data_IF_072822365673
#
_entry.id   IF_072822365673
#
_cell.length_a   1.000
_cell.length_b   1.000
_cell.length_c   1.000
_cell.angle_alpha   90.00
_cell.angle_beta   90.00
_cell.angle_gamma   90.00
#
_symmetry.space_group_name_H-M   'P 1'
#
loop_
_entity.id
_entity.type
_entity.pdbx_description
1 polymer ?
#
# COMPACT_ATOMS: atom_id res chain seq x y z
N UNK A 1 -3.05 -23.47 -10.89
CA UNK A 1 -2.55 -22.28 -10.25
C UNK A 1 -2.32 -21.69 -12.10
N UNK A 2 -2.81 -20.26 -11.78
CA UNK A 2 -2.49 -18.94 -13.76
C UNK A 2 -0.80 -18.56 -13.10
N UNK A 3 -0.08 -18.72 -13.89
CA UNK A 3 0.80 -17.88 -14.41
C UNK A 3 0.71 -16.63 -13.71
N UNK A 4 1.75 -15.95 -12.89
CA UNK A 4 2.05 -14.59 -12.49
C UNK A 4 1.68 -13.86 -13.77
N UNK A 5 0.91 -12.94 -14.36
CA UNK A 5 1.30 -11.55 -15.21
C UNK A 5 2.60 -10.95 -15.25
N UNK A 6 3.22 -10.89 -14.15
CA UNK A 6 4.12 -10.21 -13.79
C UNK A 6 5.68 -10.60 -13.16
N UNK A 7 6.72 -10.56 -13.72
CA UNK A 7 7.90 -11.25 -13.55
C UNK A 7 8.40 -10.54 -12.40
N UNK A 8 8.89 -11.15 -11.10
CA UNK A 8 9.93 -10.73 -10.14
C UNK A 8 11.35 -10.19 -10.87
N UNK A 9 11.40 -8.47 -10.38
CA UNK A 9 12.56 -8.17 -10.34
C UNK A 9 13.53 -7.97 -9.24
N UNK A 10 14.59 -8.93 -8.85
CA UNK A 10 15.38 -9.06 -7.66
C UNK A 10 16.07 -7.94 -7.03
N UNK A 11 15.35 -7.55 -5.95
CA UNK A 11 16.26 -6.86 -5.00
C UNK A 11 17.59 -6.55 -4.73
N UNK A 12 18.14 -7.93 -4.88
CA UNK A 12 19.95 -7.64 -5.17
C UNK A 12 20.45 -6.70 -6.15
N UNK A 13 19.62 -6.77 -7.50
CA UNK A 13 19.99 -5.76 -8.29
C UNK A 13 20.38 -4.35 -7.90
N UNK A 14 19.39 -3.83 -6.87
CA UNK A 14 19.82 -2.50 -6.23
C UNK A 14 21.19 -2.50 -6.03
N UNK A 15 21.60 -3.44 -5.32
CA UNK A 15 23.20 -3.06 -4.89
C UNK A 15 24.51 -3.43 -5.95
N UNK A 16 24.06 -4.55 -6.97
CA UNK A 16 24.87 -5.04 -8.23
C UNK A 16 24.42 -4.14 -9.69
N UNK A 17 23.40 -4.03 -9.89
CA UNK A 17 23.22 -3.17 -11.08
C UNK A 17 22.13 -2.62 -11.05
N UNK A 18 22.59 -1.34 -10.35
CA UNK A 18 21.06 -0.49 -9.66
C UNK A 18 20.59 0.39 -11.35
N UNK A 19 20.99 0.38 -12.44
CA UNK A 19 20.85 1.16 -13.45
C UNK A 19 19.43 -0.34 -14.22
N UNK A 20 19.89 -0.98 -14.18
CA UNK A 20 19.36 -2.51 -14.19
C UNK A 20 17.63 -2.32 -13.76
N UNK A 21 18.67 -2.29 -12.43
CA UNK A 21 17.35 -2.84 -11.14
C UNK A 21 16.17 -1.77 -11.69
N UNK A 22 16.54 -0.28 -11.54
CA UNK A 22 16.08 0.66 -12.09
C UNK A 22 14.85 0.71 -13.73
N UNK A 23 15.25 0.14 -14.90
CA UNK A 23 14.63 -0.21 -15.81
C UNK A 23 13.69 -0.98 -15.99
N UNK A 24 14.25 -2.39 -15.12
CA UNK A 24 13.05 -3.60 -14.91
C UNK A 24 12.12 -2.93 -14.31
N UNK A 25 12.56 -2.15 -13.01
CA UNK A 25 10.98 -1.94 -12.29
C UNK A 25 9.97 -0.84 -12.90
N UNK A 26 11.32 0.19 -13.48
CA UNK A 26 10.52 1.67 -14.08
C UNK A 26 9.05 1.14 -15.75
N UNK A 27 10.18 -0.38 -16.06
CA UNK A 27 9.66 -0.41 -17.11
C UNK A 27 8.20 -1.20 -16.52
N UNK A 28 7.93 -1.82 -15.79
CA UNK A 28 6.69 -2.57 -15.29
C UNK A 28 5.60 -1.98 -15.02
N UNK A 29 6.42 -0.55 -14.15
CA UNK A 29 5.81 0.08 -13.25
C UNK A 29 4.73 1.31 -14.69
N UNK A 30 5.55 0.97 -15.14
CA UNK A 30 4.74 1.83 -16.84
C UNK A 30 4.01 1.06 -17.56
N UNK A 31 4.03 0.12 -17.55
CA UNK A 31 3.04 -0.89 -18.55
C UNK A 31 2.06 -1.00 -17.60
N UNK A 32 2.41 -1.55 -16.16
CA UNK A 32 1.12 -2.16 -15.07
C UNK A 32 0.46 -1.38 -14.49
N UNK A 33 1.69 -0.08 -14.09
CA UNK A 33 1.15 0.57 -12.85
C UNK A 33 1.69 -0.40 -11.37
N UNK A 34 1.96 -1.29 -11.04
CA UNK A 34 2.63 -2.54 -10.82
C UNK A 34 4.20 -3.21 -10.92
N UNK A 35 4.99 -3.77 -10.16
CA UNK A 35 5.92 -4.24 -10.32
C UNK A 35 6.49 -5.58 -9.09
N UNK A 36 6.83 -6.53 -8.95
CA UNK A 36 6.97 -7.05 -8.27
C UNK A 36 8.39 -7.63 -7.99
N UNK A 37 8.99 -7.39 -6.47
CA UNK A 37 10.44 -7.50 -5.86
C UNK A 37 10.17 -8.77 -5.05
N UNK A 38 11.45 -9.76 -5.46
CA UNK A 38 12.22 -10.52 -5.16
C UNK A 38 12.98 -10.68 -3.92
N UNK A 39 13.60 -11.14 -3.21
CA UNK A 39 15.05 -11.17 -2.64
C UNK A 39 15.32 -9.87 -1.99
N UNK A 40 14.37 -9.42 -1.31
CA UNK A 40 14.13 -8.12 -0.35
C UNK A 40 15.22 -8.14 0.81
N UNK A 41 15.89 -7.21 1.44
CA UNK A 41 16.67 -7.52 2.52
C UNK A 41 15.93 -7.33 4.22
N UNK A 42 14.74 -7.20 3.97
CA UNK A 42 14.22 -7.25 5.50
C UNK A 42 14.05 -8.87 6.13
N UNK A 43 14.65 -8.75 7.15
CA UNK A 43 14.43 -9.73 8.13
C UNK A 43 13.43 -10.33 8.25
N UNK A 44 13.58 -12.11 7.44
CA UNK A 44 11.72 -12.53 7.68
C UNK A 44 11.30 -12.65 9.00
N UNK A 45 12.45 -13.51 10.28
CA UNK A 45 12.25 -13.90 11.46
C UNK A 45 10.91 -12.60 12.00
N UNK A 46 11.94 -11.49 11.60
CA UNK A 46 10.99 -10.07 12.22
C UNK A 46 9.73 -9.70 11.48
N UNK A 47 9.49 -9.92 10.47
CA UNK A 47 8.24 -9.76 9.08
C UNK A 47 7.65 -11.02 9.87
N UNK A 48 7.56 -12.33 10.34
CA UNK A 48 7.23 -13.15 11.05
C UNK A 48 6.28 -12.68 12.34
N UNK A 49 7.26 -12.03 13.23
CA UNK A 49 7.20 -11.73 14.21
C UNK A 49 5.54 -10.04 14.47
N UNK A 50 6.09 -9.46 13.87
CA UNK A 50 5.50 -8.42 13.50
C UNK A 50 3.50 -9.31 12.93
N UNK A 51 3.77 -10.41 11.98
CA UNK A 51 2.46 -10.68 11.56
C UNK A 51 1.74 -11.74 13.00
N UNK A 52 2.54 -12.28 13.53
CA UNK A 52 2.53 -12.89 14.85
C UNK A 52 1.35 -12.33 15.75
N UNK A 53 1.88 -10.88 16.04
CA UNK A 53 1.38 -9.92 16.43
C UNK A 53 0.26 -9.68 15.92
N UNK A 54 0.25 -9.33 15.16
CA UNK A 54 -1.29 -9.16 14.34
C UNK A 54 -2.13 -9.77 14.45
N UNK A 55 -1.75 -11.35 14.51
CA UNK A 55 -3.00 -12.46 14.27
C UNK A 55 -3.42 -12.62 16.19
N UNK A 56 -2.50 -12.43 17.01
CA UNK A 56 -2.38 -12.28 18.56
C UNK A 56 -3.54 -11.23 18.39
N UNK A 57 -3.49 -9.97 18.04
CA UNK A 57 -4.32 -9.17 18.51
C UNK A 57 -5.48 -8.92 17.63
N UNK A 58 -5.76 -9.77 16.21
CA UNK A 58 -7.24 -9.84 15.61
C UNK A 58 -7.82 -11.33 16.46
N UNK A 59 -6.94 -12.31 17.45
CA UNK A 59 -7.41 -13.53 17.92
C UNK A 59 -8.08 -12.77 19.54
N UNK A 60 -8.04 -11.39 19.95
CA UNK A 60 -8.36 -10.93 20.82
C UNK A 60 -10.00 -11.26 21.22
N UNK A 61 -10.90 -10.76 21.92
CA UNK A 61 -12.09 -10.76 22.55
C UNK A 61 -12.76 -9.79 21.56
N UNK A 62 -13.42 -9.36 20.96
CA UNK A 62 -14.37 -8.60 19.83
C UNK A 62 -14.16 -7.12 20.99
N UNK A 63 -14.94 -6.80 22.02
CA UNK A 63 -14.59 -5.88 23.24
C UNK A 63 -13.43 -5.29 23.52
N UNK A 64 -12.24 -6.42 23.69
CA UNK A 64 -11.28 -6.00 23.72
C UNK A 64 -10.39 -4.95 22.74
N UNK A 65 -11.08 -5.87 21.20
CA UNK A 65 -10.49 -4.80 20.33
C UNK A 65 -11.11 -3.63 19.91
N UNK A 66 -12.53 -3.21 20.32
CA UNK A 66 -13.38 -2.12 20.46
C UNK A 66 -12.77 -1.23 21.05
N UNK A 67 -11.47 -1.35 22.07
CA UNK A 67 -11.08 -0.30 22.97
C UNK A 67 -10.30 0.61 22.05
N UNK A 68 -10.03 -0.55 21.08
CA UNK A 68 -9.07 0.41 19.98
C UNK A 68 -9.46 1.13 18.79
N UNK A 69 -10.99 1.04 18.45
CA UNK A 69 -11.53 1.81 17.55
C UNK A 69 -12.07 3.09 17.67
N UNK A 70 -12.84 4.10 16.23
CA UNK A 70 -13.08 5.06 16.14
C UNK A 70 -12.02 6.13 16.31
N UNK A 71 -10.91 5.51 17.01
CA UNK A 71 -9.37 6.09 17.22
C UNK A 71 -9.39 7.40 15.85
N UNK A 72 -9.68 8.63 16.21
CA UNK A 72 -9.21 9.82 14.21
C UNK A 72 -10.16 9.04 13.23
N UNK A 73 -11.34 8.61 13.72
CA UNK A 73 -12.11 7.91 12.70
C UNK A 73 -12.04 7.19 12.28
N UNK A 74 -11.06 6.18 12.75
CA UNK A 74 -10.44 4.87 12.13
C UNK A 74 -9.00 5.28 11.29
N UNK A 75 -8.37 6.52 11.06
CA UNK A 75 -7.32 6.60 10.81
C UNK A 75 -5.96 6.15 11.26
N UNK A 76 -6.19 5.82 12.28
CA UNK A 76 -5.00 5.22 13.50
C UNK A 76 -5.82 4.31 14.36
N UNK A 77 -5.53 2.64 15.15
CA UNK A 77 -6.00 1.86 15.59
C UNK A 77 -6.88 1.00 14.68
N UNK A 78 -7.74 0.39 15.32
CA UNK A 78 -9.12 -0.79 15.41
C UNK A 78 -9.94 -0.25 14.38
N UNK A 79 -10.50 -0.79 13.16
CA UNK A 79 -11.69 -0.64 12.83
C UNK A 79 -12.32 -2.14 12.47
N UNK A 80 -13.39 -2.34 13.34
CA UNK A 80 -13.99 -3.45 13.10
C UNK A 80 -15.01 -4.16 12.10
N UNK A 81 -15.21 -5.30 12.20
CA UNK A 81 -16.15 -5.86 10.63
C UNK A 81 -17.44 -4.99 10.94
N UNK A 82 -18.18 -4.54 9.41
CA UNK A 82 -18.94 -4.00 8.76
C UNK A 82 -19.01 -2.43 8.94
N UNK A 83 -17.85 -1.81 9.28
CA UNK A 83 -17.70 -0.26 9.09
C UNK A 83 -17.69 -0.17 7.75
N UNK A 84 -16.72 -0.91 6.85
CA UNK A 84 -16.79 -0.83 5.48
C UNK A 84 -17.77 -1.53 4.05
N UNK A 85 -18.09 -0.96 3.38
CA UNK A 85 -18.98 -1.44 2.25
C UNK A 85 -18.18 -1.29 1.38
N UNK A 86 -17.95 -2.66 0.59
CA UNK A 86 -17.20 -2.68 -1.03
C UNK A 86 -18.08 -2.15 -2.03
N UNK A 87 -17.39 -0.95 -2.73
CA UNK A 87 -18.86 -0.46 -3.63
C UNK A 87 -19.06 -1.34 -4.48
N UNK A 88 -20.73 -1.59 -4.36
CA UNK A 88 -21.55 -2.15 -5.11
C UNK A 88 -22.01 -3.53 -4.07
N UNK A 89 -21.65 -3.53 -2.83
CA UNK A 89 -22.11 -4.71 -2.33
C UNK A 89 -23.05 -4.70 -1.19
N UNK A 90 -24.23 -5.55 -1.26
CA UNK A 90 -25.47 -5.69 -0.32
C UNK A 90 -24.68 -6.23 1.21
N UNK A 91 -23.85 -6.85 1.21
CA UNK A 91 -22.96 -7.40 2.07
C UNK A 91 -22.08 -6.39 2.81
N UNK A 92 -21.92 -6.64 4.31
CA UNK A 92 -21.03 -5.93 4.36
C UNK A 92 -19.36 -7.08 4.19
N UNK A 93 -18.36 -5.94 4.47
CA UNK A 93 -16.76 -6.66 3.80
C UNK A 93 -16.86 -7.26 5.64
N UNK A 94 -16.50 -8.89 5.51
CA UNK A 94 -15.69 -9.51 6.35
C UNK A 94 -14.59 -9.04 6.38
N UNK A 95 -14.06 -7.88 6.93
CA UNK A 95 -12.59 -7.55 6.94
C UNK A 95 -12.75 -6.55 8.23
N UNK A 96 -11.49 -6.96 8.80
CA UNK A 96 -11.63 -6.15 9.94
C UNK A 96 -9.88 -5.35 9.94
N UNK A 97 -9.22 -4.27 10.68
CA UNK A 97 -8.18 -3.55 10.12
C UNK A 97 -7.71 -3.16 11.43
N UNK A 98 -5.92 -3.07 11.58
CA UNK A 98 -5.45 -2.23 12.20
C UNK A 98 -4.38 -0.93 11.68
N UNK A 99 -4.61 0.37 11.89
CA UNK A 99 -4.08 1.51 11.21
C UNK A 99 -2.87 1.80 12.23
N UNK A 100 -2.06 2.05 11.33
CA UNK A 100 -0.16 2.88 12.02
C UNK A 100 0.52 3.86 11.24
N UNK A 101 0.29 4.79 11.82
CA UNK A 101 0.86 6.26 11.20
C UNK A 101 2.41 5.94 11.48
N UNK A 102 2.82 7.12 11.23
CA UNK A 102 4.24 8.11 11.77
C UNK A 102 4.27 8.32 12.85
N UNK A 103 5.11 7.96 13.57
CA UNK A 103 5.26 8.75 14.64
C UNK A 103 6.75 9.82 14.86
N UNK A 104 5.61 11.18 15.23
CA UNK A 104 6.19 11.86 14.94
C UNK A 104 6.48 12.28 16.42
N UNK A 105 7.95 13.54 16.23
CA UNK A 105 8.51 13.82 17.58
C UNK A 105 7.67 14.99 17.84
N UNK A 106 7.96 14.95 19.47
CA UNK A 106 7.01 16.02 20.05
C UNK A 106 7.65 17.45 19.60
N UNK A 107 6.46 18.19 18.91
CA UNK A 107 6.65 19.61 18.79
C UNK A 107 6.65 19.63 17.21
N UNK A 108 6.68 18.03 16.52
CA UNK A 108 6.63 18.30 15.09
C UNK A 108 5.64 18.89 14.24
N UNK A 109 5.35 19.74 13.62
CA UNK A 109 4.33 20.71 12.75
C UNK A 109 3.30 19.87 12.19
N UNK A 110 3.54 18.67 11.78
CA UNK A 110 2.27 17.67 10.98
C UNK A 110 1.45 17.16 11.96
N UNK A 111 1.91 17.51 13.42
CA UNK A 111 0.83 16.68 14.87
C UNK A 111 -0.26 17.44 14.71
N UNK A 112 -0.23 18.25 14.20
CA UNK A 112 -1.54 19.07 13.59
C UNK A 112 -2.43 18.46 13.05
N UNK A 113 -2.47 17.57 12.11
CA UNK A 113 -3.19 16.76 11.24
C UNK A 113 -3.16 15.48 10.88
N UNK A 114 -1.88 15.22 11.87
CA UNK A 114 -1.62 13.60 11.46
C UNK A 114 -1.31 13.14 13.00
N UNK A 115 -2.65 12.68 13.39
CA UNK A 115 -2.65 11.48 14.89
C UNK A 115 -1.50 10.88 15.13
N UNK A 116 -1.66 10.74 16.25
CA UNK A 116 -0.45 9.70 17.14
C UNK A 116 -1.34 8.42 17.07
N UNK A 117 -0.61 7.77 17.20
CA UNK A 117 -0.77 6.08 17.46
C UNK A 117 -1.34 5.73 18.55
N UNK A 118 -2.13 4.76 18.63
CA UNK A 118 -2.37 4.52 19.82
C UNK A 118 -1.92 2.44 19.71
N UNK A 119 -1.79 1.97 20.74
CA UNK A 119 -1.01 0.44 20.57
C UNK A 119 -1.52 -0.06 21.65
N UNK A 120 -1.94 -1.67 21.48
CA UNK A 120 -2.71 -2.57 22.08
C UNK A 120 -1.78 -3.04 23.38
N UNK A 121 -2.46 -2.64 24.14
CA UNK A 121 -1.55 -3.51 25.92
C UNK A 121 -1.75 -4.37 26.38
N UNK A 122 -2.69 -5.39 25.40
CA UNK A 122 -3.09 -7.03 25.87
C UNK A 122 -1.46 -7.61 24.61
N UNK A 123 -0.70 -6.96 23.90
CA UNK A 123 -0.23 -7.57 22.96
C UNK A 123 1.65 -6.59 23.26
N UNK A 124 2.05 -7.04 24.51
CA UNK A 124 3.09 -6.13 24.73
C UNK A 124 4.00 -6.16 23.48
N UNK A 125 4.61 -6.65 22.88
CA UNK A 125 5.90 -6.84 21.71
C UNK A 125 5.07 -6.14 20.88
N UNK A 126 3.84 -5.76 20.32
CA UNK A 126 3.03 -5.01 19.07
C UNK A 126 3.96 -3.97 18.80
N UNK A 127 4.14 -2.83 19.61
CA UNK A 127 4.24 -1.43 19.18
C UNK A 127 5.98 -2.03 18.47
N UNK A 128 6.80 -2.56 19.24
CA UNK A 128 8.14 -2.99 18.50
C UNK A 128 8.15 -3.60 17.39
N UNK A 129 7.00 -4.70 17.53
CA UNK A 129 7.54 -5.40 15.90
C UNK A 129 6.52 -4.82 14.94
N UNK A 130 5.45 -4.46 15.21
CA UNK A 130 4.80 -3.64 14.05
C UNK A 130 5.30 -2.20 13.66
N UNK A 131 5.72 -1.81 14.62
CA UNK A 131 6.77 -0.22 14.33
C UNK A 131 8.11 -0.71 13.63
N UNK A 132 8.62 -1.63 13.76
CA UNK A 132 9.47 -2.49 12.93
C UNK A 132 9.04 -2.18 11.72
N UNK A 133 8.14 -3.19 11.88
CA UNK A 133 7.84 -3.31 9.88
C UNK A 133 7.41 -2.40 9.45
N UNK A 134 6.82 -1.08 9.82
CA UNK A 134 6.22 0.23 9.63
C UNK A 134 7.58 0.73 8.88
N UNK A 135 8.70 0.68 9.82
CA UNK A 135 9.64 1.01 9.17
C UNK A 135 10.82 0.70 8.19
N UNK A 136 10.82 -0.44 8.03
CA UNK A 136 11.55 -1.45 7.53
C UNK A 136 10.60 -1.34 5.91
N UNK A 137 9.49 -1.40 5.75
CA UNK A 137 8.62 -1.00 4.58
C UNK A 137 8.70 0.47 3.66
N UNK A 138 8.84 0.93 4.97
CA UNK A 138 8.95 2.86 4.43
C UNK A 138 10.76 3.09 3.91
N UNK A 139 11.24 2.28 4.63
CA UNK A 139 12.87 2.16 3.83
C UNK A 139 12.98 1.70 2.61
N UNK A 140 12.03 0.62 2.45
CA UNK A 140 12.10 -0.01 1.52
C UNK A 140 11.25 0.31 0.19
N UNK A 141 10.33 1.42 0.59
CA UNK A 141 9.46 1.75 -0.76
C UNK A 141 10.64 3.48 -0.86
N UNK A 142 11.56 4.11 -0.34
CA UNK A 142 12.66 4.93 -0.41
C UNK A 142 13.31 4.55 -1.41
N UNK A 143 13.48 2.83 -0.92
CA UNK A 143 14.93 2.73 -1.73
C UNK A 143 13.88 2.38 -3.93
N UNK A 144 12.89 1.91 -3.51
CA UNK A 144 11.78 1.73 -4.96
C UNK A 144 11.83 3.29 -5.38
N UNK A 145 11.49 4.18 -4.99
CA UNK A 145 11.56 5.67 -5.38
C UNK A 145 12.78 5.95 -6.34
N UNK A 146 14.00 5.45 -5.52
CA UNK A 146 15.10 5.84 -6.00
C UNK A 146 14.74 4.88 -7.88
N UNK A 147 15.25 4.20 -7.64
CA UNK A 147 14.66 3.45 -9.28
C UNK A 147 13.57 4.09 -9.82
N UNK A 148 12.52 4.30 -9.15
CA UNK A 148 11.54 5.47 -10.25
C UNK A 148 12.02 6.90 -10.64
N UNK A 149 13.19 7.29 -9.37
CA UNK A 149 13.82 8.81 -10.18
C UNK A 149 14.69 8.33 -11.30
N UNK A 150 15.38 7.23 -11.31
CA UNK A 150 16.56 6.86 -11.93
C UNK A 150 15.98 6.75 -13.30
N UNK A 151 14.58 5.65 -13.47
CA UNK A 151 13.98 5.18 -14.44
C UNK A 151 13.47 6.55 -15.23
N UNK A 152 12.72 7.73 -14.36
CA UNK A 152 12.45 9.43 -14.89
C UNK A 152 12.99 10.20 -15.38
N UNK A 153 14.88 9.21 -15.53
CA UNK A 153 15.68 10.41 -15.54
C UNK A 153 15.73 11.83 -14.55
N UNK A 154 15.37 11.12 -13.34
CA UNK A 154 15.78 12.37 -12.28
C UNK A 154 16.89 12.15 -11.80
N UNK A 155 17.27 13.07 -10.31
CA UNK A 155 18.35 12.60 -9.44
C UNK A 155 18.10 11.72 -8.86
N UNK A 156 18.91 10.70 -8.79
CA UNK A 156 18.44 9.10 -7.78
C UNK A 156 18.18 9.20 -6.39
N UNK A 157 18.08 10.59 -5.57
CA UNK A 157 17.61 10.57 -4.54
C UNK A 157 16.51 12.12 -4.55
N UNK A 158 15.93 12.32 -5.60
CA UNK A 158 14.61 13.04 -5.71
C UNK A 158 13.50 13.02 -4.78
N UNK A 159 13.37 11.82 -4.90
CA UNK A 159 12.53 11.52 -3.90
C UNK A 159 12.17 11.50 -2.85
N UNK A 160 13.54 11.83 -1.38
CA UNK A 160 14.29 11.81 -0.82
C UNK A 160 13.74 12.80 0.09
N UNK A 161 13.45 14.51 -0.17
CA UNK A 161 13.23 14.79 0.54
C UNK A 161 11.52 15.25 0.35
N UNK A 162 10.43 14.52 -0.54
CA UNK A 162 9.14 14.57 -0.68
C UNK A 162 8.53 13.39 -0.20
N UNK A 163 9.06 12.40 0.06
CA UNK A 163 8.40 11.20 1.39
C UNK A 163 8.97 11.40 2.70
N UNK A 164 10.05 12.45 3.25
CA UNK A 164 10.69 12.86 4.60
C UNK A 164 8.98 12.52 5.21
N UNK A 165 9.10 12.56 6.28
CA UNK A 165 8.11 12.50 7.36
C UNK A 165 6.60 12.24 7.00
N UNK A 166 6.71 11.25 5.91
CA UNK A 166 5.43 11.22 4.73
C UNK A 166 4.24 10.74 5.85
N UNK A 167 2.73 11.06 5.38
CA UNK A 167 1.90 10.45 5.99
C UNK A 167 1.57 8.82 5.98
N UNK A 168 2.77 8.12 5.48
CA UNK A 168 2.60 6.69 5.29
C UNK A 168 1.87 5.96 6.26
N UNK A 169 0.98 4.73 5.92
CA UNK A 169 0.05 3.68 6.75
C UNK A 169 0.25 2.51 6.89
N UNK A 170 0.98 1.86 7.51
CA UNK A 170 0.81 0.46 7.51
C UNK A 170 -0.51 0.09 7.97
N UNK A 171 -0.93 -0.90 7.02
CA UNK A 171 -2.33 -0.96 7.36
C UNK A 171 -2.59 -2.90 8.26
N UNK A 172 -2.80 -3.80 8.90
CA UNK A 172 -2.90 -5.15 9.15
C UNK A 172 -4.19 -4.91 9.08
N UNK A 173 -4.45 -6.21 7.94
CA UNK A 173 -5.96 -6.84 7.50
C UNK A 173 -5.99 -8.09 7.79
N UNK A 174 -7.28 -8.24 8.83
CA UNK A 174 -7.46 -9.73 8.54
C UNK A 174 -8.69 -10.08 8.09
N UNK A 175 -8.85 -11.18 7.45
CA UNK A 175 -9.99 -11.27 6.50
C UNK A 175 -10.36 -12.59 7.07
N UNK A 176 -11.28 -12.95 7.84
CA UNK A 176 -11.73 -14.17 8.36
C UNK A 176 -12.15 -15.56 7.58
N UNK A 177 -12.19 -16.64 7.49
CA UNK A 177 -12.52 -17.79 6.94
C UNK A 177 -13.81 -17.81 6.20
N UNK A 178 -14.30 -17.83 4.74
CA UNK A 178 -15.93 -17.10 4.04
C UNK A 178 -16.37 -18.59 4.18
N UNK A 179 -17.43 -18.78 3.84
CA UNK A 179 -18.73 -19.55 3.64
C UNK A 179 -17.56 -20.43 2.11
N UNK A 180 -18.37 -21.87 1.49
CA UNK A 180 -17.56 -22.49 0.67
C UNK A 180 -18.64 -21.77 -0.71
N UNK A 181 -19.52 -21.65 -0.32
CA UNK A 181 -20.74 -20.67 -1.63
C UNK A 181 -20.53 -19.19 -1.69
N UNK A 182 -19.66 -18.41 -0.88
CA UNK A 182 -19.31 -16.95 -0.43
C UNK A 182 -19.08 -16.89 -1.86
N UNK A 183 -20.42 -15.63 -2.66
CA UNK A 183 -20.35 -15.02 -3.92
C UNK A 183 -19.43 -13.56 -3.32
N UNK A 184 -19.17 -13.25 -4.88
CA UNK A 184 -18.40 -11.56 -4.94
C UNK A 184 -16.73 -11.57 -4.49
N UNK A 185 -16.13 -10.53 -4.17
CA UNK A 185 -14.70 -10.62 -3.80
C UNK A 185 -14.52 -9.91 -2.63
N UNK A 186 -12.96 -10.29 -1.75
CA UNK A 186 -12.57 -9.67 -0.80
C UNK A 186 -12.10 -8.70 -0.77
N UNK A 187 -11.86 -8.11 -2.05
CA UNK A 187 -11.55 -6.52 -2.14
C UNK A 187 -12.40 -6.22 -3.37
N UNK A 188 -12.93 -4.65 -3.46
CA UNK A 188 -13.91 -4.60 -4.49
C UNK A 188 -12.48 -3.64 -5.19
N UNK A 189 -12.97 -3.57 -6.82
CA UNK A 189 -12.31 -2.66 -7.72
C UNK A 189 -11.71 -1.53 -7.13
N UNK A 190 -10.54 -1.34 -6.70
CA UNK A 190 -9.95 0.59 -6.73
C UNK A 190 -8.94 0.83 -6.99
N UNK A 191 -8.52 1.92 -7.18
CA UNK A 191 -6.84 2.56 -7.07
C UNK A 191 -6.49 3.07 -6.11
N UNK A 192 -5.43 2.97 -5.78
CA UNK A 192 -4.38 3.71 -4.45
C UNK A 192 -4.53 5.31 -4.42
N UNK A 193 -4.65 6.13 -3.37
CA UNK A 193 -4.38 7.36 -3.92
C UNK A 193 -3.23 7.77 -3.40
N UNK A 194 -2.24 7.16 -2.62
CA UNK A 194 -1.38 7.30 -1.98
C UNK A 194 -0.19 7.78 -3.23
N UNK A 195 1.64 7.84 -2.83
CA UNK A 195 2.75 7.97 -3.35
C UNK A 195 2.58 6.49 -4.05
N UNK A 196 3.61 5.46 -3.10
CA UNK A 196 3.22 4.22 -3.55
C UNK A 196 2.58 2.89 -2.78
N UNK A 197 2.55 1.74 -2.63
CA UNK A 197 1.68 0.87 -2.43
C UNK A 197 2.88 -0.51 -1.77
N UNK A 198 3.00 -0.70 -0.67
CA UNK A 198 3.91 -1.89 -0.57
C UNK A 198 3.52 -3.04 -0.22
N UNK A 199 3.35 -4.25 -0.49
CA UNK A 199 1.66 -5.25 -0.05
C UNK A 199 2.81 -6.57 0.21
N UNK A 200 2.96 -7.00 1.37
CA UNK A 200 3.32 -8.15 1.78
C UNK A 200 2.16 -9.03 1.24
N UNK A 201 2.45 -10.46 1.35
CA UNK A 201 1.98 -11.82 1.28
C UNK A 201 0.71 -11.97 0.64
N UNK A 202 1.30 -11.38 -0.20
CA UNK A 202 0.26 -11.40 -1.96
C UNK A 202 0.56 -12.74 -2.70
N UNK A 203 1.42 -13.66 -2.28
CA UNK A 203 1.54 -15.40 -2.24
C UNK A 203 -0.21 -15.98 -2.15
N UNK A 204 -0.40 -15.42 -1.02
CA UNK A 204 -2.29 -15.95 -0.64
C UNK A 204 -2.91 -16.17 -1.85
N UNK A 205 -2.62 -15.71 -3.26
CA UNK A 205 -3.51 -15.06 -4.21
C UNK A 205 -4.88 -14.61 -4.43
N UNK A 206 -5.14 -14.31 -5.21
CA UNK A 206 -6.47 -13.42 -5.35
C UNK A 206 -6.17 -12.36 -5.87
N UNK A 207 -5.21 -11.57 -5.62
CA UNK A 207 -4.41 -10.10 -6.41
C UNK A 207 -4.78 -10.22 -7.93
N UNK A 208 -5.65 -9.05 -8.60
CA UNK A 208 -5.83 -8.92 -9.88
C UNK A 208 -5.47 -7.32 -10.18
N UNK A 209 -5.37 -7.11 -11.42
CA UNK A 209 -5.03 -5.69 -11.83
C UNK A 209 -5.69 -5.59 -13.32
N UNK A 210 -6.07 -4.36 -13.56
CA UNK A 210 -6.92 -4.23 -14.50
C UNK A 210 -6.15 -3.55 -15.87
N UNK A 211 -5.80 -4.36 -16.80
CA UNK A 211 -5.09 -4.47 -17.76
C UNK A 211 -5.79 -3.59 -18.44
N UNK A 212 -5.02 -1.89 -19.78
CA UNK A 212 -5.59 -1.42 -20.58
C UNK A 212 -5.89 -2.18 -21.64
N UNK A 213 -6.50 -3.49 -21.96
CA UNK A 213 -7.09 -3.82 -22.79
C UNK A 213 -8.97 -4.31 -21.23
N UNK A 214 -9.34 -3.83 -20.72
CA UNK A 214 -10.53 -4.35 -19.52
C UNK A 214 -9.91 -5.64 -19.23
N UNK A 215 -8.91 -6.49 -19.28
CA UNK A 215 -8.76 -8.09 -18.59
C UNK A 215 -8.61 -7.87 -17.39
N UNK A 216 -8.96 -8.54 -16.73
CA UNK A 216 -8.02 -9.52 -14.90
C UNK A 216 -6.92 -9.84 -15.16
N UNK A 217 -5.69 -9.02 -14.98
CA UNK A 217 -4.53 -10.30 -14.80
C UNK A 217 -4.11 -10.61 -12.99
N UNK A 218 -3.61 -12.00 -13.26
CA UNK A 218 -3.31 -12.33 -12.14
C UNK A 218 -2.06 -11.98 -11.11
N UNK A 219 -1.47 -11.32 -10.28
CA UNK A 219 -0.41 -10.91 -9.65
C UNK A 219 -0.37 -12.64 -8.39
N UNK A 220 0.65 -13.37 -8.33
CA UNK A 220 0.29 -14.36 -8.07
C UNK A 220 2.11 -15.09 -7.88
N UNK A 221 2.83 -13.62 -6.69
CA UNK A 221 4.12 -13.65 -6.83
C UNK A 221 4.70 -14.90 -6.11
N UNK A 222 6.27 -15.42 -5.91
CA UNK A 222 6.39 -16.27 -4.98
C UNK A 222 6.35 -15.90 -3.49
N UNK A 223 6.77 -16.78 -2.65
CA UNK A 223 6.74 -16.22 -1.07
C UNK A 223 7.98 -15.50 -0.91
N UNK A 224 7.70 -14.52 -0.10
CA UNK A 224 8.99 -13.40 0.18
C UNK A 224 9.05 -12.72 -0.97
N UNK A 225 8.28 -12.55 -1.59
CA UNK A 225 8.19 -11.13 -2.83
C UNK A 225 7.21 -10.20 -2.16
N UNK A 226 7.42 -8.97 -2.55
CA UNK A 226 6.87 -7.23 -2.22
C UNK A 226 6.05 -7.15 -3.63
N UNK A 227 4.60 -7.36 -3.64
CA UNK A 227 4.29 -6.40 -4.64
C UNK A 227 3.88 -4.82 -4.77
N UNK A 228 4.50 -3.85 -5.15
CA UNK A 228 4.74 -2.73 -5.78
C UNK A 228 3.56 -2.13 -6.66
N UNK A 229 3.30 -1.32 -6.50
CA UNK A 229 2.13 -0.30 -7.01
C UNK A 229 2.03 0.92 -6.85
N UNK A 230 2.18 1.77 -8.15
CA UNK A 230 2.03 3.13 -8.42
C UNK A 230 0.30 3.62 -7.67
N UNK A 231 0.49 4.36 -6.75
CA UNK A 231 -0.95 5.43 -6.71
C UNK A 231 -1.05 6.99 -7.38
N UNK A 232 -1.99 7.92 -7.12
CA UNK A 232 -2.60 8.58 -7.80
C UNK A 232 -1.60 9.57 -7.42
N UNK A 233 -0.86 9.94 -6.60
CA UNK A 233 -0.10 11.23 -6.27
C UNK A 233 0.75 10.85 -6.74
N UNK A 234 1.97 9.80 -7.42
CA UNK A 234 2.93 9.34 -8.09
C UNK A 234 2.22 9.66 -9.67
N UNK A 235 1.00 9.26 -10.10
CA UNK A 235 0.32 9.42 -11.25
C UNK A 235 0.70 10.75 -11.74
N UNK A 236 -0.32 11.89 -10.33
CA UNK A 236 -0.39 12.93 -10.78
C UNK A 236 1.04 14.08 -11.08
N UNK A 237 2.12 13.57 -10.31
CA UNK A 237 3.39 14.29 -10.62
C UNK A 237 3.71 13.87 -11.89
N UNK A 238 3.67 12.60 -11.88
CA UNK A 238 4.23 12.18 -13.63
C UNK A 238 3.51 11.90 -14.48
N UNK A 239 2.63 13.11 -14.74
CA UNK A 239 1.85 13.22 -16.05
C UNK A 239 1.04 12.13 -16.52
N UNK A 240 0.47 10.82 -15.62
CA UNK A 240 0.32 9.63 -15.89
C UNK A 240 0.93 8.85 -16.81
N UNK A 241 2.77 9.05 -16.93
CA UNK A 241 3.40 8.45 -17.18
C UNK A 241 3.65 7.24 -16.89
N UNK A 242 3.30 7.26 -15.36
CA UNK A 242 3.36 5.54 -14.48
C UNK A 242 2.31 5.71 -14.01
N UNK A 243 1.16 4.91 -14.29
CA UNK A 243 -0.37 4.77 -13.91
C UNK A 243 -0.63 4.48 -12.88
N UNK A 244 -1.48 4.70 -12.01
CA UNK A 244 -1.98 4.48 -10.93
C UNK A 244 -3.47 3.45 -10.99
N UNK A 245 -3.30 1.89 -11.46
CA UNK A 245 -3.85 1.24 -11.38
C UNK A 245 -4.66 0.53 -10.84
N UNK A 246 -6.06 0.45 -11.43
CA UNK A 246 -7.11 -0.51 -10.75
C UNK A 246 -7.04 -1.49 -10.94
N UNK A 247 -6.82 -2.17 -8.96
CA UNK A 247 -7.31 -3.73 -8.67
C UNK A 247 -7.82 -4.48 -8.11
N UNK A 248 -8.08 -5.25 -7.30
CA UNK A 248 -9.33 -6.31 -6.57
C UNK A 248 -8.59 -7.43 -6.37
N UNK A 249 -9.19 -8.07 -4.89
CA UNK A 249 -8.91 -9.08 -4.64
C UNK A 249 -9.86 -9.75 -4.55
N UNK A 250 -9.58 -11.00 -5.39
CA UNK A 250 -11.01 -12.12 -5.41
C UNK A 250 -11.16 -12.72 -4.39
N UNK A 251 -12.41 -13.87 -4.43
CA UNK A 251 -12.12 -14.50 -3.24
C UNK A 251 -11.09 -15.88 -3.39
N UNK A 252 -10.65 -16.14 -2.88
CA UNK A 252 -10.06 -17.80 -3.00
C UNK A 252 -10.68 -19.09 -3.49
N UNK A 253 -9.92 -19.84 -3.93
CA UNK A 253 -10.66 -20.94 -4.89
C UNK A 253 -11.34 -21.48 -3.38
N UNK A 254 -12.62 -22.75 -4.05
CA UNK A 254 -13.22 -23.36 -2.58
C UNK A 254 -11.88 -24.04 -1.46
N UNK A 255 -10.85 -24.56 -1.75
CA UNK A 255 -10.51 -25.75 -1.33
C UNK A 255 -9.33 -24.41 0.07
N UNK A 256 -9.06 -23.15 -0.12
CA UNK A 256 -8.70 -22.14 0.29
C UNK A 256 -9.64 -21.64 1.39
N UNK A 257 -10.87 -21.65 0.87
CA UNK A 257 -11.92 -20.59 1.84
C UNK A 257 -11.57 -20.83 3.02
N UNK A 258 -11.97 -22.03 3.85
CA UNK A 258 -11.48 -21.95 5.24
C UNK A 258 -10.46 -21.40 6.30
N UNK A 259 -9.51 -21.05 5.39
CA UNK A 259 -8.38 -20.46 5.85
C UNK A 259 -8.40 -18.93 6.07
N UNK A 260 -8.45 -18.31 6.86
CA UNK A 260 -7.88 -16.61 7.12
C UNK A 260 -7.01 -15.65 6.66
N UNK A 261 -7.07 -14.70 6.21
CA UNK A 261 -6.34 -14.56 4.99
C UNK A 261 -5.89 -12.89 5.70
N UNK A 262 -4.23 -13.11 6.10
CA UNK A 262 -3.93 -11.48 6.78
C UNK A 262 -3.21 -11.10 5.92
N UNK A 263 -3.09 -9.60 5.70
CA UNK A 263 -2.51 -9.16 4.85
C UNK A 263 -1.76 -7.85 5.45
N UNK A 264 -1.04 -7.02 4.95
CA UNK A 264 0.22 -5.77 5.69
C UNK A 264 -0.03 -5.30 4.32
N UNK A 265 -0.48 -4.16 3.77
CA UNK A 265 -0.17 -3.15 2.34
C UNK A 265 0.49 -2.20 3.65
N UNK A 266 1.52 -1.31 2.97
CA UNK A 266 2.03 -0.34 3.37
C UNK A 266 2.12 0.88 2.52
N UNK A 267 0.88 2.08 2.74
CA UNK A 267 0.69 2.75 1.99
C UNK A 267 1.50 4.08 1.88
N UNK A 268 2.94 3.94 1.02
CA UNK A 268 3.96 5.41 1.09
C UNK A 268 3.52 6.12 0.47
N UNK A 269 3.30 7.40 1.62
CA UNK A 269 2.45 8.95 1.15
C UNK A 269 3.76 9.95 0.85
N UNK A 270 3.51 11.01 0.00
CA UNK A 270 4.64 11.95 0.43
C UNK A 270 4.30 12.64 1.86
N UNK A 271 5.15 13.45 1.83
CA UNK A 271 5.61 14.78 2.78
C UNK A 271 3.65 15.80 2.56
N UNK A 272 3.43 15.81 3.70
CA UNK A 272 2.02 16.55 3.83
C UNK A 272 2.04 17.83 3.28
N UNK A 273 2.73 18.73 2.90
CA UNK A 273 3.20 20.10 2.67
C UNK A 273 4.20 19.85 1.42
N UNK A 274 4.06 18.27 1.16
CA UNK A 274 4.77 18.47 -0.39
C UNK A 274 4.17 18.77 -1.62
N UNK A 275 4.68 20.01 -2.38
CA UNK A 275 3.39 20.26 -3.53
C UNK A 275 3.86 19.50 -4.27
N UNK A 276 2.76 18.94 -4.99
CA UNK A 276 2.95 18.33 -6.53
C UNK A 276 2.70 18.80 -7.26
N UNK A 277 3.39 19.31 -8.23
CA UNK A 277 3.28 20.07 -9.06
C UNK A 277 4.23 18.95 -10.37
N UNK A 278 3.95 18.90 -11.50
CA UNK A 278 3.89 17.64 -12.75
C UNK A 278 5.28 18.09 -13.14
N UNK A 279 6.01 17.35 -13.37
CA UNK A 279 7.41 17.00 -13.69
C UNK A 279 7.73 17.65 -14.73
N UNK A 280 8.79 18.60 -15.59
CA UNK A 280 8.78 18.80 -16.84
C UNK A 280 9.23 18.28 -17.78
N UNK A 281 9.93 17.06 -17.53
CA UNK A 281 9.72 16.09 -18.74
C UNK A 281 9.32 15.15 -19.09
N UNK A 282 8.11 14.91 -17.84
CA UNK A 282 7.18 14.33 -18.41
C UNK A 282 5.32 14.82 -19.17
N UNK A 283 5.89 16.56 -19.62
CA UNK A 283 4.85 16.83 -20.45
C UNK A 283 5.84 16.97 -21.70
N UNK A 284 5.25 16.43 -22.70
CA UNK A 284 5.30 16.50 -24.34
C UNK A 284 4.14 17.54 -25.06
N UNK A 285 4.26 17.38 -26.50
CA UNK A 285 3.32 17.85 -27.51
C UNK A 285 2.08 16.76 -27.00
N UNK A 286 2.33 15.39 -26.90
CA UNK A 286 1.24 14.54 -27.11
C UNK A 286 1.10 13.94 -25.96
N UNK A 287 1.60 14.25 -24.45
CA UNK A 287 1.08 14.53 -23.21
C UNK A 287 1.39 15.80 -23.01
N UNK A 288 0.39 16.67 -22.74
CA UNK A 288 0.29 17.91 -22.27
C UNK A 288 0.20 17.96 -20.88
N UNK A 289 0.56 19.05 -20.17
CA UNK A 289 0.25 18.92 -18.45
C UNK A 289 -1.08 19.01 -18.45
N UNK A 290 -1.51 17.88 -17.93
CA UNK A 290 -3.06 17.44 -17.17
C UNK A 290 -3.26 18.28 -15.83
N UNK A 291 -2.21 18.99 -15.26
CA UNK A 291 -2.18 19.45 -13.90
C UNK A 291 -1.63 20.98 -13.85
N UNK A 292 -1.73 22.12 -14.47
CA UNK A 292 -1.19 23.42 -14.89
C UNK A 292 -1.06 23.82 -13.13
N UNK A 293 -2.65 23.25 -12.31
CA UNK A 293 -2.27 24.23 -10.93
C UNK A 293 -1.64 22.53 -10.08
N UNK A 294 -0.72 23.13 -9.71
CA UNK A 294 0.21 22.29 -8.40
C UNK A 294 -0.67 22.23 -6.96
N UNK A 295 -0.34 21.05 -6.67
CA UNK A 295 -1.62 20.92 -4.88
C UNK A 295 -0.52 19.99 -4.28
N UNK A 296 -1.03 20.67 -2.41
CA UNK A 296 -0.28 19.93 -1.64
C UNK A 296 -0.89 18.05 -2.05
N UNK A 297 0.38 17.27 -1.03
CA UNK A 297 -0.02 16.10 -0.81
C UNK A 297 -1.05 16.10 0.41
N UNK A 298 -1.34 16.56 0.98
CA UNK A 298 -2.40 16.53 1.99
C UNK A 298 -3.62 17.22 1.37
N UNK A 299 -3.88 18.47 0.87
CA UNK A 299 -5.02 18.87 -0.18
C UNK A 299 -5.48 17.39 -0.90
N UNK A 300 -4.49 17.11 -1.93
CA UNK A 300 -4.92 16.12 -2.92
C UNK A 300 -5.55 14.88 -1.86
N UNK A 301 -5.00 14.27 -0.64
CA UNK A 301 -5.32 13.61 -0.16
C UNK A 301 -6.98 13.56 0.41
N UNK A 302 -7.04 14.69 0.92
CA UNK A 302 -8.38 15.22 1.32
C UNK A 302 -9.36 15.45 0.13
N UNK A 303 -9.02 16.04 -0.98
CA UNK A 303 -9.36 15.75 -2.16
C UNK A 303 -9.88 14.21 -2.62
N UNK A 304 -9.14 13.39 -2.73
CA UNK A 304 -9.82 11.78 -2.94
C UNK A 304 -10.21 11.07 -2.13
N UNK A 305 -10.08 11.28 -0.45
CA UNK A 305 -11.02 11.07 0.39
C UNK A 305 -12.18 11.56 0.16
N UNK A 306 -12.60 13.06 -0.11
CA UNK A 306 -13.60 13.32 -0.30
C UNK A 306 -14.04 12.87 -1.60
N UNK A 307 -14.08 12.49 -2.50
CA UNK A 307 -14.35 11.70 -3.87
C UNK A 307 -14.93 10.14 -3.02
N UNK A 308 -14.25 10.02 -2.61
CA UNK A 308 -14.84 8.38 -1.95
C UNK A 308 -15.21 8.32 -1.17
N UNK A 309 -15.72 9.33 -0.33
CA UNK A 309 -16.47 9.51 0.13
C UNK A 309 -16.02 8.97 1.98
N UNK A 310 -15.15 8.96 2.06
CA UNK A 310 -14.06 8.37 3.36
C UNK A 310 -13.61 9.66 4.13
N UNK A 311 -14.33 11.44 4.02
CA UNK A 311 -13.85 12.11 4.76
C UNK A 311 -15.21 12.64 5.37
#
# INVERSE_FOLDING_TARGET
MSASAIEPVSFTLYAKDFDRFAQELGASFQRYGFAVISDHDMAQARIDAAIADAKAFFALPEEIKKQYAGTSGGARGYIPFGIETAKGATHYDLKEFWHVGRDLPPGHPFRATMADNVWPAEIPSFHHNVGWLYGALDSLGVRVLKAIAQYLNLGRDFFDPTVKDGNSVLRLLHYPPIPKDATGVRAGAHGDINTITLLMGAEEGGLEVLDRDGAWLPINPPPGCVVCNIGDMLERLTNHVLPSTIHRVVNPPPERRGVPRYSTPFFLHFASDYLIKTLPNCITEENPDRYPEPITADAFLQQRLREIKLA
#
